data_IF_625930907390
#
_entry.id   IF_625930907390
#
_cell.length_a   1.000
_cell.length_b   1.000
_cell.length_c   1.000
_cell.angle_alpha   90.00
_cell.angle_beta   90.00
_cell.angle_gamma   90.00
#
_symmetry.space_group_name_H-M   'P 1'
#
loop_
_entity.id
_entity.type
_entity.pdbx_description
1 polymer ?
#
# COMPACT_ATOMS: atom_id res chain seq x y z
N UNK A 1 -24.55 -32.47 13.29
CA UNK A 1 -24.74 -30.96 13.58
C UNK A 1 -24.18 -30.78 15.16
N UNK A 2 -22.91 -30.32 14.61
CA UNK A 2 -22.47 -29.55 16.55
C UNK A 2 -21.12 -28.67 16.08
N UNK A 3 -20.86 -28.45 14.44
CA UNK A 3 -19.68 -27.49 14.49
C UNK A 3 -20.28 -26.10 14.75
N UNK A 4 -20.88 -25.61 14.79
CA UNK A 4 -21.39 -24.19 14.57
C UNK A 4 -21.13 -23.29 15.55
N UNK A 5 -21.32 -23.78 16.61
CA UNK A 5 -21.15 -23.25 18.09
C UNK A 5 -20.11 -22.82 18.36
N UNK A 6 -18.61 -23.64 18.29
CA UNK A 6 -17.23 -23.40 18.51
C UNK A 6 -16.94 -22.38 16.80
N UNK A 7 -17.69 -22.70 15.81
CA UNK A 7 -16.81 -21.52 14.84
C UNK A 7 -17.37 -19.73 15.27
N UNK A 8 -19.03 -19.84 15.95
CA UNK A 8 -19.32 -18.64 15.87
C UNK A 8 -18.41 -17.98 17.52
N UNK A 9 -17.96 -18.80 18.13
CA UNK A 9 -17.39 -18.13 19.37
C UNK A 9 -16.08 -18.08 19.17
N UNK A 10 -15.22 -18.80 18.17
CA UNK A 10 -13.58 -17.98 17.46
C UNK A 10 -14.53 -16.93 16.63
N UNK A 11 -15.06 -16.62 15.86
CA UNK A 11 -15.62 -15.26 15.05
C UNK A 11 -15.78 -14.61 16.10
N UNK A 12 -16.21 -14.24 17.39
CA UNK A 12 -16.89 -13.08 18.32
C UNK A 12 -15.17 -12.98 19.17
N UNK A 13 -14.65 -14.23 19.15
CA UNK A 13 -13.15 -13.44 19.50
C UNK A 13 -12.00 -12.91 18.73
N UNK A 14 -12.47 -13.42 17.53
CA UNK A 14 -11.71 -12.38 16.61
C UNK A 14 -12.43 -11.34 16.38
N UNK A 15 -13.47 -11.09 16.10
CA UNK A 15 -13.99 -9.44 16.01
C UNK A 15 -13.86 -8.70 17.38
N UNK A 16 -13.87 -9.20 18.16
CA UNK A 16 -13.32 -8.48 19.80
C UNK A 16 -11.89 -7.88 19.33
N UNK A 17 -11.22 -8.71 18.94
CA UNK A 17 -9.90 -8.90 18.68
C UNK A 17 -9.39 -7.24 17.75
N UNK A 18 -10.19 -7.56 16.55
CA UNK A 18 -10.26 -6.40 15.61
C UNK A 18 -11.36 -5.02 15.77
N UNK A 19 -11.95 -5.14 16.94
CA UNK A 19 -12.36 -4.12 17.41
C UNK A 19 -11.69 -3.08 18.40
N UNK A 20 -11.21 -4.05 19.46
CA UNK A 20 -9.48 -3.41 20.13
C UNK A 20 -8.85 -3.14 19.04
N UNK A 21 -8.46 -3.37 18.43
CA UNK A 21 -7.17 -3.08 17.63
C UNK A 21 -7.47 -1.99 16.98
N UNK A 22 -9.17 -2.00 16.45
CA UNK A 22 -9.30 -0.56 15.54
C UNK A 22 -9.69 0.90 16.98
N UNK A 23 -10.27 0.50 17.76
CA UNK A 23 -10.22 1.55 18.54
C UNK A 23 -8.84 2.00 19.43
N UNK A 24 -7.67 1.44 19.50
CA UNK A 24 -6.50 1.84 19.60
C UNK A 24 -5.67 2.34 18.38
N UNK A 25 -6.27 1.99 17.22
CA UNK A 25 -5.24 3.13 15.79
C UNK A 25 -6.03 4.00 15.89
N UNK A 26 -7.32 4.28 16.20
CA UNK A 26 -8.21 5.70 16.13
C UNK A 26 -7.83 6.79 17.32
N UNK A 27 -7.32 6.26 18.32
CA UNK A 27 -6.78 6.88 19.43
C UNK A 27 -5.59 7.44 19.29
N UNK A 28 -4.52 7.21 18.35
CA UNK A 28 -3.62 7.24 18.03
C UNK A 28 -3.69 8.58 17.11
N UNK A 29 -4.53 8.22 16.41
CA UNK A 29 -4.73 9.27 14.96
C UNK A 29 -5.01 10.51 15.36
N UNK A 30 -5.85 10.67 16.54
CA UNK A 30 -6.65 11.89 17.56
C UNK A 30 -5.91 13.23 18.10
N UNK A 31 -4.67 12.79 18.21
CA UNK A 31 -3.51 13.73 19.29
C UNK A 31 -2.70 14.34 17.74
N UNK A 32 -2.56 14.77 16.28
CA UNK A 32 -1.15 14.92 15.32
C UNK A 32 -2.39 15.85 14.77
N UNK A 33 -1.62 16.71 14.00
CA UNK A 33 -1.75 16.62 12.45
C UNK A 33 -2.78 15.69 11.80
N UNK A 34 -2.92 15.72 10.75
CA UNK A 34 -3.58 14.74 9.62
C UNK A 34 -1.89 14.11 8.99
N UNK A 35 -1.53 13.57 9.26
CA UNK A 35 -0.01 12.86 8.83
C UNK A 35 -0.77 12.15 7.97
N UNK A 36 -0.08 12.41 6.54
CA UNK A 36 0.27 11.59 5.10
C UNK A 36 0.72 11.01 5.29
N UNK A 37 0.61 9.13 4.37
CA UNK A 37 1.08 8.58 4.64
C UNK A 37 1.23 7.88 2.86
N UNK A 38 2.41 7.50 2.42
CA UNK A 38 2.80 7.03 1.13
C UNK A 38 3.35 5.47 1.23
N UNK A 39 3.09 4.54 0.38
CA UNK A 39 3.15 3.27 1.04
C UNK A 39 3.94 2.77 -0.67
N UNK A 40 5.16 3.06 -0.42
CA UNK A 40 5.61 2.60 -2.04
C UNK A 40 6.00 1.21 -2.26
N UNK A 41 5.68 0.65 -3.57
CA UNK A 41 6.03 -0.77 -3.76
C UNK A 41 6.60 -1.09 -4.95
N UNK A 42 8.01 -1.31 -4.65
CA UNK A 42 9.11 -1.18 -5.68
C UNK A 42 8.87 -2.63 -6.36
N UNK A 43 9.11 -2.95 -7.38
CA UNK A 43 8.84 -4.07 -8.28
C UNK A 43 7.33 -4.33 -8.30
N UNK A 44 6.39 -3.25 -8.34
CA UNK A 44 4.84 -3.42 -8.61
C UNK A 44 4.05 -3.65 -9.70
N UNK A 45 5.40 -4.10 -10.69
CA UNK A 45 4.92 -5.05 -11.61
C UNK A 45 5.24 -6.32 -11.59
N UNK A 46 5.92 -7.11 -10.38
CA UNK A 46 6.39 -8.39 -10.10
C UNK A 46 5.42 -9.16 -9.83
N UNK A 47 5.28 -10.61 -9.78
CA UNK A 47 4.68 -11.24 -9.02
C UNK A 47 4.09 -11.87 -7.88
N UNK A 48 5.38 -10.97 -7.48
CA UNK A 48 5.33 -10.84 -5.41
C UNK A 48 4.06 -9.80 -4.84
N UNK A 49 4.30 -8.77 -5.88
CA UNK A 49 3.38 -7.31 -5.79
C UNK A 49 2.11 -7.58 -6.28
N UNK A 50 1.76 -8.32 -7.51
CA UNK A 50 0.59 -9.05 -7.95
C UNK A 50 0.02 -10.11 -6.78
N UNK A 51 0.19 -10.86 -6.79
CA UNK A 51 -0.11 -12.21 -5.73
C UNK A 51 -0.19 -11.94 -4.23
N UNK A 52 0.42 -11.28 -3.95
CA UNK A 52 0.77 -11.54 -2.43
C UNK A 52 0.54 -9.23 -1.67
N UNK A 53 1.62 -8.57 -2.37
CA UNK A 53 1.34 -7.28 -1.96
C UNK A 53 0.03 -6.64 -1.65
N UNK A 54 -0.42 -6.36 -3.16
CA UNK A 54 -1.38 -5.52 -3.52
C UNK A 54 -2.70 -6.23 -3.05
N UNK A 55 -2.80 -7.53 -2.75
CA UNK A 55 -4.02 -7.94 -1.75
C UNK A 55 -4.01 -8.26 -0.74
N UNK A 56 -2.57 -8.04 -0.28
CA UNK A 56 -2.33 -7.47 1.39
C UNK A 56 -2.77 -6.43 1.76
N UNK A 57 -2.70 -5.24 1.19
CA UNK A 57 -3.06 -3.62 0.93
C UNK A 57 -4.36 -3.82 0.79
N UNK A 58 -4.97 -4.35 0.12
CA UNK A 58 -6.02 -3.84 0.00
C UNK A 58 -7.27 -4.96 1.02
N UNK A 59 -6.91 -6.05 1.68
CA UNK A 59 -7.72 -6.52 2.78
C UNK A 59 -7.07 -5.57 4.10
N UNK A 60 -5.77 -4.91 4.07
CA UNK A 60 -5.74 -3.68 5.81
C UNK A 60 -6.73 -2.52 4.83
N UNK A 61 -6.73 -2.03 3.44
CA UNK A 61 -7.75 -1.26 3.22
C UNK A 61 -9.16 -1.48 3.44
N UNK A 62 -9.59 -2.74 3.27
CA UNK A 62 -10.96 -3.02 3.33
C UNK A 62 -11.62 -3.04 4.66
N UNK A 63 -10.31 -3.86 5.63
CA UNK A 63 -10.22 -3.66 7.01
C UNK A 63 -10.11 -2.73 8.18
N UNK A 64 -9.84 -1.45 7.47
CA UNK A 64 -10.06 -0.18 7.72
C UNK A 64 -8.68 0.20 9.06
N UNK A 65 -7.36 -1.00 8.75
CA UNK A 65 -6.23 -0.73 9.43
C UNK A 65 -5.31 0.23 9.04
N UNK A 66 -5.62 0.47 8.05
CA UNK A 66 -4.45 1.86 6.98
C UNK A 66 -4.79 3.14 8.00
N UNK A 67 -4.06 4.00 7.94
CA UNK A 67 -4.18 5.60 8.30
C UNK A 67 -5.49 5.48 7.25
N UNK A 68 -5.77 7.28 7.47
CA UNK A 68 -7.01 7.86 6.99
C UNK A 68 -6.77 8.45 5.43
N UNK A 69 -5.28 9.11 5.75
CA UNK A 69 -4.63 9.51 4.74
C UNK A 69 -3.58 9.07 4.29
N UNK A 70 -3.74 7.90 3.48
CA UNK A 70 -2.93 6.91 2.47
C UNK A 70 -2.78 7.11 1.68
N UNK A 71 -2.19 7.10 0.21
CA UNK A 71 -2.26 6.77 -0.81
C UNK A 71 -0.82 5.50 -1.02
N UNK A 72 -0.54 5.16 -2.17
CA UNK A 72 0.07 3.49 -2.52
C UNK A 72 0.70 4.08 -3.77
N UNK A 73 1.95 4.12 -4.01
CA UNK A 73 2.93 4.86 -5.12
C UNK A 73 3.56 2.98 -5.85
N UNK A 74 2.88 2.67 -6.61
CA UNK A 74 3.80 1.61 -7.46
C UNK A 74 4.66 1.95 -8.33
N UNK A 75 6.25 1.25 -8.13
CA UNK A 75 7.21 1.78 -9.19
C UNK A 75 7.84 0.57 -9.74
N UNK A 76 8.18 0.37 -11.13
CA UNK A 76 9.01 -0.58 -11.82
C UNK A 76 8.97 -0.03 -13.03
N UNK A 77 10.22 -0.55 -13.77
CA UNK A 77 11.00 -0.68 -14.90
C UNK A 77 9.85 -1.13 -16.30
N UNK A 78 8.66 -1.46 -15.91
CA UNK A 78 7.72 -1.81 -16.66
C UNK A 78 6.94 -0.84 -17.19
N UNK A 79 7.00 -0.23 -18.37
CA UNK A 79 5.14 0.72 -18.67
C UNK A 79 4.09 0.03 -18.89
N UNK A 80 3.59 0.68 -17.61
CA UNK A 80 2.42 -0.11 -17.33
C UNK A 80 1.08 1.15 -16.47
N UNK A 81 -0.23 0.66 -16.64
CA UNK A 81 -0.93 1.87 -16.18
C UNK A 81 -1.21 1.28 -14.78
N UNK A 82 -1.92 1.94 -13.95
CA UNK A 82 -2.22 0.97 -12.91
C UNK A 82 -3.10 0.33 -13.06
N UNK A 83 -4.53 0.60 -13.73
CA UNK A 83 -5.49 -0.44 -14.36
C UNK A 83 -4.85 -1.97 -14.69
N UNK A 84 -4.07 -1.71 -15.50
CA UNK A 84 -2.91 -2.75 -15.93
C UNK A 84 -3.02 -3.80 -14.83
N UNK A 85 -1.81 -3.34 -13.88
CA UNK A 85 -1.64 -3.64 -12.62
C UNK A 85 -2.40 -4.24 -11.88
N UNK A 86 -3.71 -3.96 -11.64
CA UNK A 86 -5.09 -4.44 -11.25
C UNK A 86 -5.73 -5.45 -12.11
N UNK A 87 -6.00 -5.40 -12.93
CA UNK A 87 -6.51 -6.41 -14.01
C UNK A 87 -5.58 -7.63 -13.27
N UNK A 88 -4.34 -7.34 -13.57
CA UNK A 88 -3.25 -8.42 -12.78
C UNK A 88 -3.40 -9.65 -11.64
N UNK A 89 -3.81 -8.36 -10.55
CA UNK A 89 -4.00 -8.54 -9.40
C UNK A 89 -5.35 -9.12 -8.60
N UNK A 90 -6.27 -8.64 -9.50
CA UNK A 90 -7.85 -8.90 -9.27
C UNK A 90 -8.03 -10.05 -8.90
N UNK A 91 -7.89 -11.18 -9.90
CA UNK A 91 -8.08 -12.80 -9.49
C UNK A 91 -7.29 -13.45 -7.84
N UNK A 92 -6.67 -12.18 -6.86
CA UNK A 92 -6.03 -12.88 -5.99
C UNK A 92 -6.46 -11.80 -4.99
N UNK A 93 -7.38 -10.79 -4.77
CA UNK A 93 -7.70 -9.76 -4.32
C UNK A 93 -9.08 -10.55 -3.20
N UNK A 94 -9.91 -11.39 -4.18
CA UNK A 94 -10.99 -11.99 -3.65
C UNK A 94 -11.89 -10.86 -3.16
N UNK A 95 -12.36 -9.39 -3.92
CA UNK A 95 -12.85 -8.60 -3.60
C UNK A 95 -14.25 -8.91 -3.80
N UNK A 96 -15.54 -9.16 -2.81
CA UNK A 96 -16.49 -9.42 -2.59
C UNK A 96 -17.81 -8.68 -3.16
N UNK A 97 -19.05 -8.72 -3.96
CA UNK A 97 -20.29 -7.99 -4.52
C UNK A 97 -20.42 -6.42 -3.39
N UNK A 98 -20.39 -6.86 -2.15
CA UNK A 98 -20.78 -6.18 -1.04
C UNK A 98 -19.73 -4.93 -1.08
N UNK A 99 -18.57 -4.91 -1.26
CA UNK A 99 -17.10 -4.49 -0.99
C UNK A 99 -16.98 -3.21 -3.08
N UNK A 100 -17.48 -3.39 -3.76
CA UNK A 100 -16.96 -3.34 -4.47
C UNK A 100 -17.17 -1.55 -4.57
N UNK A 101 -17.93 -0.91 -3.91
CA UNK A 101 -17.71 0.81 -4.01
C UNK A 101 -16.41 1.08 -3.25
N UNK A 102 -15.55 -0.09 -2.48
CA UNK A 102 -14.68 0.57 -1.38
C UNK A 102 -13.56 0.25 -2.20
N UNK A 103 -13.84 -1.06 -2.94
CA UNK A 103 -12.63 -1.31 -3.54
C UNK A 103 -12.11 -0.14 -4.82
N UNK A 104 -13.21 0.49 -5.23
CA UNK A 104 -13.07 1.42 -6.18
C UNK A 104 -12.16 2.82 -5.68
N UNK A 105 -12.71 3.06 -4.57
CA UNK A 105 -11.94 4.01 -3.75
C UNK A 105 -10.61 3.60 -3.27
N UNK A 106 -10.26 2.66 -3.46
CA UNK A 106 -9.00 2.00 -3.46
C UNK A 106 -8.24 2.36 -4.23
N UNK A 107 -9.17 1.77 -5.43
CA UNK A 107 -8.15 1.88 -6.66
C UNK A 107 -7.58 2.97 -7.02
N UNK A 108 -8.78 4.07 -6.79
CA UNK A 108 -8.32 5.56 -6.44
C UNK A 108 -7.36 6.01 -5.90
N UNK A 109 -6.67 5.64 -4.88
CA UNK A 109 -5.33 5.73 -3.89
C UNK A 109 -3.80 5.13 -4.75
N UNK A 110 -4.66 4.62 -5.27
CA UNK A 110 -3.32 3.75 -6.20
C UNK A 110 -2.76 4.33 -7.14
N UNK A 111 -1.23 4.94 -6.92
CA UNK A 111 -0.23 5.30 -8.37
C UNK A 111 0.81 4.35 -8.84
N UNK A 112 0.98 4.42 -10.25
CA UNK A 112 2.18 3.85 -10.70
C UNK A 112 3.31 5.09 -11.50
N UNK A 113 4.37 4.63 -11.03
CA UNK A 113 5.47 5.67 -11.84
C UNK A 113 6.41 4.00 -12.55
N UNK A 114 7.00 5.06 -13.89
CA UNK A 114 7.92 3.91 -14.12
C UNK A 114 9.10 4.54 -14.23
N UNK A 115 10.14 3.97 -13.87
CA UNK A 115 11.62 3.96 -13.66
C UNK A 115 12.67 2.87 -13.48
N UNK A 116 13.97 3.60 -13.91
CA UNK A 116 14.79 2.61 -13.72
C UNK A 116 15.37 2.33 -11.91
N UNK A 117 16.22 1.29 -11.92
CA UNK A 117 16.69 1.09 -10.22
C UNK A 117 18.18 1.86 -10.35
N UNK A 118 18.79 1.94 -11.15
CA UNK A 118 19.82 2.69 -11.71
C UNK A 118 20.20 4.08 -11.82
N UNK A 119 18.84 4.69 -12.00
CA UNK A 119 19.18 5.96 -12.86
C UNK A 119 18.96 6.97 -11.56
N UNK A 120 19.57 8.10 -11.29
CA UNK A 120 19.33 9.13 -10.73
C UNK A 120 18.19 10.31 -11.10
N UNK A 121 18.25 10.43 -11.77
CA UNK A 121 16.71 11.08 -12.32
C UNK A 121 15.51 10.52 -12.38
N UNK A 122 15.49 8.84 -12.43
CA UNK A 122 14.05 8.15 -12.74
C UNK A 122 13.65 8.17 -10.41
N UNK A 123 14.76 8.47 -10.04
CA UNK A 123 13.91 8.33 -7.89
C UNK A 123 14.10 9.74 -8.30
N UNK A 124 13.99 11.16 -8.78
CA UNK A 124 14.08 12.48 -8.40
C UNK A 124 12.65 12.46 -9.23
N UNK A 125 12.41 11.81 -10.43
CA UNK A 125 11.04 12.09 -10.71
C UNK A 125 10.21 11.45 -9.97
N UNK A 126 10.51 10.13 -9.66
CA UNK A 126 9.32 9.16 -8.66
C UNK A 126 9.13 10.58 -7.25
N UNK A 127 10.36 11.17 -6.71
CA UNK A 127 10.26 11.75 -5.35
C UNK A 127 9.11 13.16 -5.69
N UNK A 128 9.00 13.46 -6.87
CA UNK A 128 8.45 14.80 -7.69
C UNK A 128 6.75 14.02 -8.14
N UNK A 129 6.75 12.87 -8.25
CA UNK A 129 5.31 12.72 -8.56
C UNK A 129 4.89 12.41 -7.47
N UNK A 130 5.20 11.26 -6.31
CA UNK A 130 4.95 10.98 -4.67
C UNK A 130 4.42 12.41 -4.37
N UNK A 131 5.19 13.00 -4.67
CA UNK A 131 5.08 14.87 -3.61
C UNK A 131 3.44 15.38 -4.29
N UNK A 132 3.58 15.17 -5.54
CA UNK A 132 2.45 15.50 -6.03
C UNK A 132 0.97 15.08 -5.94
N UNK A 133 1.25 13.66 -5.73
CA UNK A 133 0.32 12.66 -5.72
C UNK A 133 -0.31 12.98 -4.02
N UNK A 134 0.53 13.68 -2.67
CA UNK A 134 0.40 13.43 -1.51
C UNK A 134 -0.30 14.87 -1.08
N UNK A 135 -0.32 15.84 -2.47
CA UNK A 135 -0.33 17.03 -1.66
C UNK A 135 0.06 18.06 -0.50
N UNK A 136 1.44 16.81 -0.60
CA UNK A 136 2.26 17.65 1.21
C UNK A 136 3.31 16.99 1.03
N UNK A 137 4.40 17.88 1.05
CA UNK A 137 5.72 17.18 1.21
C UNK A 137 6.31 16.70 1.98
N UNK A 138 5.16 16.66 3.36
CA UNK A 138 6.02 15.99 4.63
C UNK A 138 5.66 14.24 4.68
N UNK A 139 4.85 14.06 3.68
CA UNK A 139 4.27 12.54 3.76
C UNK A 139 5.29 11.28 4.48
N UNK A 140 4.53 11.09 5.82
CA UNK A 140 5.22 9.74 6.22
C UNK A 140 6.13 8.61 4.96
N UNK A 141 6.94 8.27 4.81
CA UNK A 141 6.99 7.49 3.57
C UNK A 141 7.32 5.86 4.20
N UNK A 142 6.77 4.58 3.16
CA UNK A 142 7.04 3.15 3.75
C UNK A 142 7.23 2.61 2.58
N UNK A 143 8.65 1.78 2.39
CA UNK A 143 9.30 1.31 1.52
C UNK A 143 9.34 0.23 1.25
N UNK A 144 8.60 -0.92 0.09
CA UNK A 144 8.34 -2.20 0.06
C UNK A 144 9.19 -2.37 -0.99
N UNK A 145 10.08 -3.14 -0.83
CA UNK A 145 11.18 -3.92 -1.99
C UNK A 145 10.96 -5.09 -2.48
N UNK A 146 10.09 -4.90 -3.18
CA UNK A 146 9.64 -6.37 -3.29
C UNK A 146 10.86 -6.40 -4.90
N UNK A 147 11.64 -6.86 -4.84
CA UNK A 147 12.35 -6.58 -5.57
C UNK A 147 13.52 -7.78 -5.80
N UNK A 148 14.50 -8.25 -7.02
CA UNK A 148 15.28 -9.24 -6.17
C UNK A 148 16.74 -8.76 -5.35
N UNK A 149 17.43 -9.61 -4.44
CA UNK A 149 18.32 -9.08 -3.67
C UNK A 149 19.76 -8.69 -4.38
N UNK A 150 19.89 -8.84 -5.14
CA UNK A 150 20.91 -7.70 -5.98
C UNK A 150 20.96 -6.61 -6.68
N UNK A 151 19.61 -5.74 -6.45
CA UNK A 151 19.28 -4.82 -6.22
C UNK A 151 19.15 -3.57 -5.14
N UNK A 152 19.49 -4.27 -3.76
CA UNK A 152 18.63 -3.97 -2.28
C UNK A 152 19.42 -2.92 -2.21
N UNK A 153 21.37 -2.72 -2.32
CA UNK A 153 21.73 -1.89 -1.98
C UNK A 153 21.37 -1.10 -3.30
N UNK A 154 21.81 -0.16 -4.34
CA UNK A 154 21.66 0.67 -5.28
C UNK A 154 20.45 1.40 -4.94
N UNK A 155 19.11 0.44 -5.05
CA UNK A 155 17.96 1.26 -5.01
C UNK A 155 18.25 1.92 -3.42
N UNK A 156 18.06 1.24 -2.22
CA UNK A 156 18.02 1.88 -1.33
C UNK A 156 18.86 2.84 -1.04
N UNK A 157 20.39 3.10 -1.89
CA UNK A 157 21.62 4.39 -1.88
C UNK A 157 20.40 5.28 -2.42
N UNK A 158 19.97 5.54 -3.54
CA UNK A 158 18.84 6.09 -4.15
C UNK A 158 17.88 6.87 -3.39
N UNK A 159 16.76 6.05 -2.84
CA UNK A 159 16.09 6.06 -1.94
C UNK A 159 16.11 7.53 -1.12
N UNK A 160 17.45 6.56 -0.35
CA UNK A 160 18.16 7.35 0.53
C UNK A 160 18.39 8.90 0.18
N UNK A 161 18.76 8.90 -1.08
CA UNK A 161 19.22 10.29 -1.77
C UNK A 161 18.28 11.01 -1.85
N UNK A 162 17.24 10.93 -2.65
CA UNK A 162 16.49 11.78 -3.37
C UNK A 162 15.05 11.35 -3.16
N UNK A 163 14.73 10.00 -2.58
CA UNK A 163 13.06 9.90 -2.35
C UNK A 163 13.08 9.98 -0.67
N UNK A 164 13.73 11.09 0.38
CA UNK A 164 13.38 11.49 1.87
C UNK A 164 12.51 12.28 1.71
N UNK A 165 11.16 12.40 2.04
CA UNK A 165 10.68 13.59 2.38
C UNK A 165 11.84 15.17 3.07
N UNK A 166 11.12 15.88 2.74
CA UNK A 166 12.05 17.08 2.90
C UNK A 166 11.60 17.25 4.50
N UNK A 167 12.50 17.69 5.16
CA UNK A 167 13.07 18.11 6.77
C UNK A 167 12.01 19.33 7.42
#
# INVERSE_FOLDING_TARGET
>A
MMNTTAENLVKEKVDYIYQRLRKQITSIDSEACPQSFIFFVFGASGDLAKKKIYPTLWWLYRDGFLPEHICFVGYARSQLTIERIFQNADKYMKVQDCELDLYKKFLELNHYVCGSYDKPADFEHLNHEANRISQLASAHRFFYLALPPSVYGSVSELISTHCRPEA
#
